data_IF_691094203077
#
_entry.id   IF_691094203077
#
_cell.length_a   1.000
_cell.length_b   1.000
_cell.length_c   1.000
_cell.angle_alpha   90.00
_cell.angle_beta   90.00
_cell.angle_gamma   90.00
#
_symmetry.space_group_name_H-M   'P 1'
#
loop_
_entity.id
_entity.type
_entity.pdbx_description
1 polymer ?
#
# COMPACT_ATOMS: atom_id res chain seq x y z
N UNK A 1 -13.22 -1.57 -11.76
CA UNK A 1 -13.41 -0.55 -11.04
C UNK A 1 -13.47 0.83 -12.05
N UNK A 2 -14.67 1.91 -11.91
CA UNK A 2 -14.53 3.06 -13.25
C UNK A 2 -14.10 4.44 -12.62
N UNK A 3 -13.48 5.35 -13.13
CA UNK A 3 -13.12 5.99 -12.58
C UNK A 3 -13.63 7.17 -12.14
N UNK A 4 -14.06 7.65 -11.31
CA UNK A 4 -14.56 8.80 -10.80
C UNK A 4 -14.56 10.00 -11.03
N UNK A 5 -13.31 10.94 -10.78
CA UNK A 5 -12.89 11.93 -11.38
C UNK A 5 -11.00 11.92 -11.32
N UNK A 6 -10.65 13.05 -12.33
CA UNK A 6 -9.16 13.03 -12.47
C UNK A 6 -9.27 14.06 -12.07
N UNK A 7 -8.18 14.26 -10.78
CA UNK A 7 -7.92 15.41 -10.04
C UNK A 7 -6.48 15.19 -10.29
N UNK A 8 -6.13 16.03 -10.95
CA UNK A 8 -4.81 16.16 -12.13
C UNK A 8 -4.45 17.60 -12.57
N UNK A 9 -4.02 18.93 -11.41
CA UNK A 9 -4.12 20.21 -11.76
C UNK A 9 -3.05 20.71 -13.07
N UNK A 10 -2.32 19.41 -12.91
CA UNK A 10 -1.19 19.66 -14.20
C UNK A 10 0.04 20.46 -14.01
N UNK A 11 -0.13 20.93 -12.72
CA UNK A 11 1.31 22.01 -12.36
C UNK A 11 1.97 21.63 -11.91
N UNK A 12 2.66 21.15 -13.03
CA UNK A 12 4.32 20.83 -12.89
C UNK A 12 5.02 21.40 -13.94
N UNK A 13 6.20 21.54 -13.51
CA UNK A 13 7.49 22.65 -14.23
C UNK A 13 7.57 21.10 -14.97
N UNK A 14 8.19 21.03 -16.15
CA UNK A 14 8.65 19.87 -17.37
C UNK A 14 10.09 19.70 -17.13
N UNK A 15 10.94 20.12 -16.13
CA UNK A 15 12.13 19.86 -15.69
C UNK A 15 12.41 18.69 -14.33
N UNK A 16 11.46 18.35 -13.90
CA UNK A 16 11.29 17.28 -12.79
C UNK A 16 11.74 15.70 -13.20
N UNK A 17 11.97 15.14 -12.97
CA UNK A 17 12.27 13.73 -13.09
C UNK A 17 10.63 13.34 -12.29
N UNK A 18 9.85 12.53 -13.16
CA UNK A 18 8.05 12.26 -12.66
C UNK A 18 8.58 10.56 -11.75
N UNK A 19 9.39 10.81 -10.40
CA UNK A 19 9.96 9.48 -10.11
C UNK A 19 8.08 8.96 -9.69
N UNK A 20 8.19 7.74 -10.48
CA UNK A 20 6.47 6.65 -10.21
C UNK A 20 7.14 6.01 -9.47
N UNK A 21 7.20 5.48 -7.89
CA UNK A 21 7.17 4.48 -7.59
C UNK A 21 6.15 3.49 -7.23
N UNK A 22 5.68 2.74 -7.68
CA UNK A 22 4.84 2.12 -7.34
C UNK A 22 4.46 1.52 -6.41
N UNK A 23 3.54 1.51 -5.64
CA UNK A 23 3.13 0.84 -4.25
C UNK A 23 2.21 0.01 -4.17
N UNK A 24 2.12 -1.29 -3.13
CA UNK A 24 0.89 -1.64 -2.86
C UNK A 24 0.38 -1.26 -1.40
N UNK A 25 -0.94 -1.66 -0.93
CA UNK A 25 -1.72 -1.24 -0.03
C UNK A 25 -2.75 -2.20 0.45
N UNK A 26 -2.47 -3.14 1.47
CA UNK A 26 -4.03 -4.12 1.99
C UNK A 26 -4.75 -3.67 2.60
N UNK A 27 -5.88 -4.01 2.34
CA UNK A 27 -7.08 -3.99 3.00
C UNK A 27 -7.70 -4.55 3.33
N UNK A 28 -7.46 -5.36 5.16
CA UNK A 28 -7.77 -6.75 6.07
C UNK A 28 -8.82 -6.19 6.38
N UNK A 29 -9.85 -7.30 6.26
CA UNK A 29 -10.87 -7.27 6.69
C UNK A 29 -11.12 -8.22 7.69
N UNK A 30 -11.75 -8.20 8.69
CA UNK A 30 -12.14 -9.65 9.83
C UNK A 30 -13.45 -9.10 10.31
N UNK A 31 -14.56 -9.88 10.12
CA UNK A 31 -15.64 -9.52 10.22
C UNK A 31 -15.94 -7.92 10.38
N UNK A 32 -15.95 -7.17 11.15
CA UNK A 32 -16.50 -5.85 11.26
C UNK A 32 -15.28 -5.11 11.67
N UNK A 33 -14.06 -5.73 11.59
CA UNK A 33 -12.71 -5.04 11.96
C UNK A 33 -11.89 -4.95 10.42
N UNK A 34 -11.08 -3.76 10.43
CA UNK A 34 -10.18 -3.06 9.97
C UNK A 34 -8.54 -3.26 10.31
N UNK A 35 -7.56 -3.84 9.41
CA UNK A 35 -6.36 -4.04 9.91
C UNK A 35 -5.82 -2.54 10.00
N UNK A 36 -5.03 -1.85 10.53
CA UNK A 36 -4.12 -0.46 10.43
C UNK A 36 -3.28 -1.17 11.11
N UNK A 37 -1.82 -0.22 10.74
CA UNK A 37 -0.63 -0.32 11.23
C UNK A 37 -0.30 1.17 12.23
N UNK A 38 -0.32 1.29 13.44
CA UNK A 38 -0.12 2.21 14.12
C UNK A 38 1.77 2.93 14.03
N UNK A 39 1.77 3.93 13.11
CA UNK A 39 3.33 4.21 12.79
C UNK A 39 3.57 5.55 14.23
N UNK A 40 4.11 4.87 15.26
CA UNK A 40 4.47 5.73 16.70
C UNK A 40 5.53 6.79 16.33
N UNK A 41 6.18 6.60 15.45
CA UNK A 41 6.99 8.08 14.67
C UNK A 41 6.84 9.16 14.13
N UNK A 42 5.18 8.67 13.66
CA UNK A 42 4.33 9.56 13.01
C UNK A 42 3.05 10.24 13.36
N UNK A 43 2.70 9.19 14.03
CA UNK A 43 1.22 9.50 15.37
C UNK A 43 0.11 9.38 14.22
N UNK A 44 -0.18 8.50 13.46
CA UNK A 44 -0.89 8.44 12.54
C UNK A 44 -0.98 6.99 12.30
N UNK A 45 -2.52 6.50 11.87
CA UNK A 45 -2.89 4.86 11.20
C UNK A 45 -3.04 4.75 9.84
N UNK A 46 -2.32 3.87 9.54
CA UNK A 46 -2.04 3.70 8.02
C UNK A 46 -2.08 2.42 7.53
N UNK A 47 -2.73 1.60 6.15
CA UNK A 47 -3.37 0.38 5.80
C UNK A 47 -1.56 -0.19 5.48
N UNK A 48 -0.94 -0.99 6.06
CA UNK A 48 -0.10 -2.20 5.83
C UNK A 48 0.11 -2.26 4.18
N UNK A 49 1.46 -1.57 4.15
CA UNK A 49 1.94 -1.99 2.85
C UNK A 49 2.95 -0.77 2.57
N UNK A 50 3.38 -1.11 0.70
CA UNK A 50 4.68 -0.17 0.83
C UNK A 50 5.19 -0.45 -0.76
N UNK A 51 6.26 -0.51 -0.91
CA UNK A 51 6.74 -0.12 -2.11
C UNK A 51 6.96 -1.46 -3.11
N UNK A 52 6.65 -1.74 -4.11
CA UNK A 52 6.85 -2.50 -4.76
C UNK A 52 8.29 -1.94 -5.78
N UNK A 53 9.04 -3.55 -5.72
CA UNK A 53 10.04 -3.03 -6.98
C UNK A 53 9.44 -3.29 -8.32
N UNK A 54 10.21 -3.32 -9.06
CA UNK A 54 10.43 -2.88 -10.83
C UNK A 54 9.99 -4.60 -11.15
N UNK A 55 10.92 -5.27 -10.66
CA UNK A 55 10.70 -6.97 -11.23
C UNK A 55 9.67 -7.98 -10.26
N UNK A 56 8.67 -7.66 -9.09
CA UNK A 56 8.35 -8.04 -8.19
C UNK A 56 6.71 -8.15 -8.91
N UNK A 57 5.77 -9.41 -8.51
CA UNK A 57 4.09 -9.08 -8.52
C UNK A 57 3.51 -8.32 -7.65
N UNK A 58 2.80 -7.36 -8.05
CA UNK A 58 2.29 -6.71 -7.37
C UNK A 58 1.34 -7.76 -5.65
N UNK A 59 0.87 -8.74 -6.43
CA UNK A 59 0.35 -9.48 -4.89
C UNK A 59 1.94 -10.27 -3.70
N UNK A 60 3.20 -10.41 -4.52
CA UNK A 60 4.22 -11.03 -3.76
C UNK A 60 4.22 -9.81 -2.61
N UNK A 61 4.69 -8.78 -3.58
CA UNK A 61 4.88 -7.68 -2.85
C UNK A 61 4.57 -7.05 -1.89
N UNK A 62 3.12 -7.30 -1.88
CA UNK A 62 1.64 -6.92 -0.95
C UNK A 62 2.33 -8.07 0.20
N UNK A 63 2.29 -9.42 -0.16
CA UNK A 63 2.07 -10.64 0.83
C UNK A 63 4.19 -10.11 1.94
N UNK A 64 4.41 -9.49 1.15
CA UNK A 64 5.84 -9.40 1.66
C UNK A 64 5.67 -8.33 2.49
N UNK A 65 5.27 -7.36 2.21
CA UNK A 65 5.06 -5.79 2.73
C UNK A 65 4.25 -6.11 4.18
N UNK A 66 2.89 -6.74 3.92
CA UNK A 66 2.05 -6.82 5.26
C UNK A 66 2.57 -7.72 6.46
N UNK A 67 3.65 -9.35 5.39
CA UNK A 67 4.49 -9.80 6.33
C UNK A 67 5.36 -8.61 7.31
N UNK A 68 6.08 -7.91 6.60
CA UNK A 68 6.92 -7.36 7.52
C UNK A 68 6.28 -6.64 8.02
N UNK A 69 5.38 -5.66 7.73
CA UNK A 69 4.87 -4.31 8.65
C UNK A 69 3.44 -4.70 9.60
N UNK A 70 3.07 -6.01 9.15
CA UNK A 70 2.02 -5.99 10.23
C UNK A 70 1.80 -7.87 10.80
N UNK A 71 3.49 -8.59 11.12
CA UNK A 71 3.71 -9.60 11.41
C UNK A 71 2.15 -10.67 11.25
N UNK A 72 1.44 -10.27 9.69
CA UNK A 72 0.21 -10.80 10.28
C UNK A 72 0.75 -12.20 8.77
N UNK A 73 0.76 -13.59 9.49
CA UNK A 73 0.58 -14.77 8.42
C UNK A 73 -1.02 -14.75 7.91
N UNK A 74 -1.30 -14.39 6.65
CA UNK A 74 -2.23 -15.41 6.19
C UNK A 74 -2.50 -16.60 6.75
N UNK A 75 -3.46 -16.76 7.93
CA UNK A 75 -3.53 -18.29 7.91
C UNK A 75 -3.95 -19.47 7.40
N UNK A 76 -2.91 -19.86 6.55
CA UNK A 76 -3.09 -21.21 5.82
C UNK A 76 -3.02 -21.90 6.89
N UNK A 77 -4.15 -22.23 7.90
CA UNK A 77 -4.49 -23.77 8.63
C UNK A 77 -5.60 -24.40 7.60
N UNK A 78 -4.60 -25.65 6.95
CA UNK A 78 -5.76 -26.58 6.39
C UNK A 78 -6.62 -27.33 7.35
#
# INVERSE_FOLDING_TARGET
MKRLFEIDLKDYKKTDSVFRRPSARAIIIKGDKIALVYSKREKYYKFPGGGIHDDEDKKEALIREVREEACFFPYQRS
#
